data_IF_793951918286
#
_entry.id   IF_793951918286
#
_cell.length_a   1.000
_cell.length_b   1.000
_cell.length_c   1.000
_cell.angle_alpha   90.00
_cell.angle_beta   90.00
_cell.angle_gamma   90.00
#
_symmetry.space_group_name_H-M   'P 1'
#
loop_
_entity.id
_entity.type
_entity.pdbx_description
1 polymer ?
#
# COMPACT_ATOMS: atom_id res chain seq x y z
N UNK A 1 -10.87 1.89 -20.65
CA UNK A 1 -10.73 2.48 -19.59
C UNK A 1 -9.99 3.63 -19.37
N UNK A 2 -10.84 4.41 -18.29
CA UNK A 2 -10.30 5.29 -18.25
C UNK A 2 -9.59 5.35 -17.03
N UNK A 3 -7.80 5.75 -17.11
CA UNK A 3 -6.70 5.53 -15.99
C UNK A 3 -7.57 7.15 -15.42
N UNK A 4 -8.28 6.60 -14.32
CA UNK A 4 -7.93 7.92 -13.05
C UNK A 4 -6.90 7.68 -12.46
N UNK A 5 -5.67 8.26 -13.20
CA UNK A 5 -4.33 8.46 -12.27
C UNK A 5 -4.59 9.26 -11.08
N UNK A 6 -5.13 8.43 -10.18
CA UNK A 6 -4.68 9.41 -8.77
C UNK A 6 -3.50 9.70 -8.46
N UNK A 7 -2.85 11.55 -8.73
CA UNK A 7 -2.17 12.00 -8.34
C UNK A 7 -1.51 12.44 -7.07
N UNK A 8 -1.27 11.39 -6.00
CA UNK A 8 -0.82 11.33 -4.86
C UNK A 8 0.61 12.07 -4.91
N UNK A 9 1.31 12.27 -5.88
CA UNK A 9 2.83 12.91 -5.94
C UNK A 9 2.85 14.22 -5.35
N UNK A 10 1.64 14.74 -4.90
CA UNK A 10 1.80 16.36 -4.65
C UNK A 10 1.23 16.00 -3.27
N UNK A 11 1.44 14.60 -2.58
CA UNK A 11 1.27 14.45 -0.98
C UNK A 11 3.21 13.94 -0.90
N UNK A 12 3.98 13.77 -1.85
CA UNK A 12 5.07 13.30 -1.59
C UNK A 12 5.09 11.47 -1.42
N UNK A 13 3.72 11.07 -1.92
CA UNK A 13 3.31 9.44 -2.33
C UNK A 13 3.87 9.22 -3.29
N UNK A 14 4.32 7.88 -3.36
CA UNK A 14 4.53 7.28 -4.86
C UNK A 14 4.25 5.78 -4.69
N UNK A 15 3.22 5.46 -5.45
CA UNK A 15 2.32 4.59 -5.38
C UNK A 15 2.96 4.15 -7.00
N UNK A 16 3.17 2.58 -7.69
CA UNK A 16 2.83 2.46 -8.88
C UNK A 16 2.24 1.23 -8.49
N UNK A 17 0.64 0.72 -9.37
CA UNK A 17 0.32 0.26 -9.05
C UNK A 17 -0.58 -1.04 -10.24
N UNK A 18 -0.46 -2.11 -10.63
CA UNK A 18 -0.85 -2.47 -11.96
C UNK A 18 -2.40 -2.89 -11.90
N UNK A 19 -2.93 -3.00 -10.48
CA UNK A 19 -4.27 -2.50 -9.69
C UNK A 19 -4.89 -0.84 -9.72
N UNK A 20 -5.95 -1.04 -9.89
CA UNK A 20 -6.55 0.40 -10.21
C UNK A 20 -6.55 1.06 -8.31
N UNK A 21 -5.91 2.31 -8.45
CA UNK A 21 -5.85 3.15 -6.98
C UNK A 21 -7.28 3.80 -6.74
N UNK A 22 -7.61 4.11 -6.30
CA UNK A 22 -9.01 4.88 -5.63
C UNK A 22 -8.68 5.60 -4.59
N UNK A 23 -9.24 6.83 -4.31
CA UNK A 23 -9.63 7.66 -3.36
C UNK A 23 -10.89 7.56 -2.33
N UNK A 24 -10.62 6.75 -1.04
CA UNK A 24 -11.92 6.40 -0.22
C UNK A 24 -12.26 6.96 0.43
N UNK A 25 -11.84 8.09 1.19
CA UNK A 25 -11.85 9.42 1.38
C UNK A 25 -10.57 10.52 1.55
N UNK A 26 -11.46 11.44 1.29
CA UNK A 26 -10.19 12.56 1.41
C UNK A 26 -10.96 13.34 2.60
N UNK A 27 -10.13 14.24 3.25
CA UNK A 27 -10.90 15.14 4.07
C UNK A 27 -9.43 16.57 4.88
N UNK A 28 -9.66 17.10 5.31
CA UNK A 28 -8.32 18.39 5.57
C UNK A 28 -7.59 17.64 5.82
N UNK A 29 -7.36 16.85 7.20
CA UNK A 29 -5.78 16.34 7.20
C UNK A 29 -5.49 14.75 6.93
N UNK A 30 -6.31 13.99 6.23
CA UNK A 30 -6.12 12.69 5.62
C UNK A 30 -6.50 12.30 4.57
N UNK A 31 -5.92 11.48 4.10
CA UNK A 31 -6.53 10.98 2.76
C UNK A 31 -6.34 9.06 2.76
N UNK A 32 -7.53 8.69 2.25
CA UNK A 32 -7.39 7.07 2.33
C UNK A 32 -7.53 7.03 1.36
N UNK A 33 -6.80 5.97 0.75
CA UNK A 33 -6.84 5.07 -1.20
C UNK A 33 -7.18 4.00 -0.64
N UNK A 34 -7.60 2.83 -1.57
CA UNK A 34 -8.43 1.77 -1.49
C UNK A 34 -7.47 1.29 -3.23
N UNK A 35 -7.23 0.03 -2.94
CA UNK A 35 -6.82 -0.61 -4.06
C UNK A 35 -7.44 -2.12 -3.75
N UNK A 36 -8.25 -2.90 -4.83
CA UNK A 36 -8.64 -3.52 -4.63
C UNK A 36 -7.90 -5.10 -5.07
N UNK A 37 -7.85 -5.98 -4.83
CA UNK A 37 -6.58 -7.04 -5.17
C UNK A 37 -8.11 -8.21 -5.36
N UNK A 38 -9.12 -8.28 -5.55
CA UNK A 38 -10.01 -9.30 -5.43
C UNK A 38 -9.74 -11.18 -5.44
N UNK A 39 -9.05 -10.85 -3.73
CA UNK A 39 -9.05 -12.07 -2.97
C UNK A 39 -8.40 -12.59 -3.28
N UNK A 40 -7.24 -11.92 -3.81
CA UNK A 40 -5.92 -12.57 -4.45
C UNK A 40 -4.96 -13.11 -3.13
N UNK A 41 -3.83 -13.97 -3.00
CA UNK A 41 -2.87 -14.33 -2.35
C UNK A 41 -2.02 -13.26 -2.13
N UNK A 42 -1.33 -12.21 -1.08
CA UNK A 42 -0.86 -10.84 -1.12
C UNK A 42 0.39 -11.37 -0.23
N UNK A 43 1.68 -11.36 -1.01
CA UNK A 43 3.17 -11.29 -0.57
C UNK A 43 3.24 -9.93 -0.27
N UNK A 44 3.95 -9.93 0.71
CA UNK A 44 4.45 -8.78 1.83
C UNK A 44 5.98 -8.48 1.43
N UNK A 45 6.77 -7.86 0.53
CA UNK A 45 7.74 -7.56 0.35
C UNK A 45 8.58 -6.61 0.92
N UNK A 46 9.65 -6.26 1.80
CA UNK A 46 10.08 -5.20 2.25
C UNK A 46 11.41 -5.19 2.11
N UNK A 47 12.04 -3.95 1.25
CA UNK A 47 13.90 -3.62 1.47
C UNK A 47 14.26 -4.14 2.82
N UNK A 48 15.32 -4.39 3.10
CA UNK A 48 16.11 -4.48 4.63
C UNK A 48 15.32 -5.20 5.38
N UNK A 49 14.75 -6.41 4.77
CA UNK A 49 14.28 -7.30 6.05
C UNK A 49 15.17 -7.87 7.23
N UNK A 50 15.04 -7.95 8.24
CA UNK A 50 15.75 -8.54 9.14
C UNK A 50 16.17 -10.13 8.98
N UNK A 51 17.51 -9.70 8.94
CA UNK A 51 18.26 -11.69 8.62
C UNK A 51 17.93 -12.30 9.29
N UNK A 52 17.12 -12.67 10.87
CA UNK A 52 16.69 -13.53 11.07
C UNK A 52 14.82 -13.65 10.61
N UNK A 53 14.56 -13.34 9.45
CA UNK A 53 13.05 -13.64 9.18
C UNK A 53 13.53 -13.77 7.31
N UNK A 54 13.09 -15.06 7.27
CA UNK A 54 13.18 -14.79 5.46
C UNK A 54 12.34 -14.32 4.67
N UNK A 55 12.22 -14.39 3.39
CA UNK A 55 11.79 -13.15 2.33
C UNK A 55 10.66 -13.44 2.42
N UNK A 56 9.30 -13.88 2.68
CA UNK A 56 8.23 -14.06 2.39
C UNK A 56 7.24 -13.59 3.87
N UNK A 57 6.13 -12.61 3.87
CA UNK A 57 5.30 -12.46 4.69
C UNK A 57 4.15 -13.19 3.94
N UNK A 58 2.72 -13.95 4.22
CA UNK A 58 1.78 -13.52 3.18
C UNK A 58 0.86 -13.75 3.85
N UNK A 59 -0.27 -13.23 3.11
CA UNK A 59 -1.93 -12.65 3.38
C UNK A 59 -2.53 -13.91 2.15
N UNK A 60 -3.45 -14.68 2.94
CA UNK A 60 -4.51 -15.58 1.38
C UNK A 60 -5.67 -14.38 1.69
N UNK A 61 -6.27 -14.36 0.45
CA UNK A 61 -7.66 -14.20 0.12
C UNK A 61 -8.05 -12.61 0.54
N UNK A 62 -6.80 -11.57 0.18
CA UNK A 62 -6.69 -10.29 0.69
C UNK A 62 -7.89 -9.45 -0.62
N UNK A 63 -9.04 -9.11 0.26
CA UNK A 63 -9.64 -8.87 -1.18
C UNK A 63 -9.30 -7.05 -1.10
N UNK A 64 -8.99 -5.78 -0.70
CA UNK A 64 -8.23 -4.67 -0.17
C UNK A 64 -7.27 -4.31 0.66
N UNK A 65 -6.34 -3.66 -0.28
CA UNK A 65 -5.58 -2.56 0.60
C UNK A 65 -6.35 -1.45 0.62
N UNK A 66 -6.15 -0.86 2.34
CA UNK A 66 -6.56 0.16 2.24
C UNK A 66 -5.50 0.88 3.15
N UNK A 67 -5.11 2.45 2.54
CA UNK A 67 -4.12 3.20 3.15
C UNK A 67 -4.28 4.58 2.81
N UNK A 68 -4.14 4.75 4.69
CA UNK A 68 -4.35 6.18 5.05
C UNK A 68 -2.63 6.98 5.14
N UNK A 69 -2.76 8.13 4.50
CA UNK A 69 -1.92 9.01 4.24
C UNK A 69 -2.37 10.39 5.50
N UNK A 70 -1.53 10.87 6.14
CA UNK A 70 -1.78 12.52 6.35
C UNK A 70 -1.29 12.90 5.73
N UNK A 71 -1.96 14.39 5.12
CA UNK A 71 -1.80 15.42 4.31
C UNK A 71 -0.84 16.60 4.67
N UNK A 72 -0.47 16.29 6.51
CA UNK A 72 0.30 17.14 6.77
C UNK A 72 1.86 17.22 6.41
N UNK A 73 2.40 18.04 6.15
CA UNK A 73 3.74 17.76 5.53
C UNK A 73 5.22 17.24 5.85
N UNK A 74 5.03 17.59 7.83
CA UNK A 74 5.73 17.21 9.04
C UNK A 74 5.23 15.68 9.19
N UNK A 75 4.24 14.68 8.46
CA UNK A 75 4.21 13.44 8.98
C UNK A 75 4.13 12.69 7.67
N UNK A 76 4.91 11.52 7.72
CA UNK A 76 5.14 10.63 6.42
C UNK A 76 4.62 9.41 7.04
N UNK A 77 3.95 9.03 8.14
CA UNK A 77 3.76 7.56 8.68
C UNK A 77 2.59 7.80 7.81
N UNK A 78 2.09 5.96 7.19
CA UNK A 78 1.07 5.91 6.86
C UNK A 78 0.45 4.36 7.48
N UNK A 79 -0.95 4.33 7.04
CA UNK A 79 -1.33 3.38 7.91
C UNK A 79 -1.70 1.91 7.17
N UNK A 80 -1.49 1.02 6.54
CA UNK A 80 -1.94 -0.18 5.42
C UNK A 80 -2.63 -0.81 6.61
N UNK A 81 -3.78 -1.45 5.77
CA UNK A 81 -4.67 -2.14 6.44
C UNK A 81 -5.12 -3.15 4.95
N UNK A 82 -4.56 -4.83 5.40
CA UNK A 82 -5.20 -5.82 4.49
C UNK A 82 -6.38 -6.27 5.14
N UNK A 83 -7.18 -5.92 4.43
CA UNK A 83 -9.10 -6.53 4.42
C UNK A 83 -9.43 -7.80 3.56
N UNK A 84 -10.03 -8.60 4.39
CA UNK A 84 -10.75 -9.50 3.52
C UNK A 84 -12.20 -9.80 3.24
N UNK A 85 -12.62 -8.47 3.91
CA UNK A 85 -13.99 -8.16 3.16
C UNK A 85 -13.72 -6.39 3.03
N UNK A 86 -15.50 -6.16 3.09
CA UNK A 86 -15.40 -4.53 2.41
C UNK A 86 -15.68 -3.73 3.88
N UNK A 87 -15.44 -4.61 5.01
CA UNK A 87 -15.65 -3.82 6.53
C UNK A 87 -14.26 -3.40 6.57
N UNK A 88 -13.89 -2.30 7.34
CA UNK A 88 -12.43 -2.06 7.67
C UNK A 88 -12.00 -2.82 9.31
N UNK A 89 -13.12 -3.30 9.91
CA UNK A 89 -12.76 -3.98 11.02
C UNK A 89 -12.67 -5.61 10.37
N UNK A 90 -13.04 -5.86 9.30
CA UNK A 90 -12.41 -7.16 8.95
C UNK A 90 -10.56 -7.48 8.16
N UNK A 91 -9.86 -6.10 8.99
CA UNK A 91 -8.45 -5.89 8.41
C UNK A 91 -8.06 -7.58 9.36
N UNK A 92 -7.00 -8.35 8.49
CA UNK A 92 -6.51 -9.37 8.71
C UNK A 92 -5.09 -9.06 9.61
N UNK A 93 -4.22 -7.52 8.80
CA UNK A 93 -3.22 -7.37 9.23
C UNK A 93 -3.16 -5.34 9.25
N UNK A 94 -2.73 -5.07 10.54
CA UNK A 94 -2.50 -3.27 10.16
C UNK A 94 -0.87 -3.60 10.30
N UNK A 95 0.07 -1.95 9.54
CA UNK A 95 1.21 -2.22 9.99
C UNK A 95 1.07 -0.45 9.30
N UNK A 96 2.38 0.39 10.16
CA UNK A 96 2.79 1.62 9.73
C UNK A 96 4.08 1.77 9.09
N UNK A 97 4.41 2.47 7.81
CA UNK A 97 5.86 2.22 7.79
C UNK A 97 5.89 4.03 7.00
N UNK A 98 6.43 4.33 7.63
CA UNK A 98 7.43 5.70 7.39
C UNK A 98 7.92 5.64 5.39
N UNK A 99 6.79 5.97 4.65
CA UNK A 99 6.65 6.23 3.37
C UNK A 99 7.80 7.40 2.59
N UNK A 100 8.52 8.47 3.45
CA UNK A 100 9.39 9.16 3.05
C UNK A 100 10.68 8.31 2.40
N UNK A 101 11.12 8.92 1.13
CA UNK A 101 11.84 7.77 0.04
C UNK A 101 11.64 6.52 -0.44
N UNK A 102 10.28 6.15 0.15
CA UNK A 102 9.84 4.57 0.15
C UNK A 102 9.17 4.92 -1.51
N UNK A 103 9.06 3.86 -2.51
CA UNK A 103 8.34 3.57 -3.81
C UNK A 103 7.58 2.01 -3.20
N UNK A 104 6.17 2.50 -3.23
CA UNK A 104 5.03 1.28 -2.89
C UNK A 104 4.83 0.76 -4.01
N UNK A 105 5.10 -0.43 -4.82
CA UNK A 105 4.51 -1.27 -5.52
C UNK A 105 3.40 -2.33 -5.30
N UNK A 106 2.34 -2.24 -6.24
CA UNK A 106 1.33 -3.23 -6.03
C UNK A 106 1.18 -3.45 -7.35
N UNK A 107 1.38 -4.96 -7.65
CA UNK A 107 1.90 -5.98 -8.50
C UNK A 107 0.86 -6.88 -8.98
N UNK A 108 0.33 -6.94 -10.18
CA UNK A 108 -0.51 -8.26 -10.26
C UNK A 108 0.49 -9.18 -11.06
N UNK A 109 0.12 -10.32 -10.63
CA UNK A 109 1.07 -12.06 -11.05
C UNK A 109 -0.11 -12.56 -11.45
N UNK A 110 0.26 -13.91 -11.79
CA UNK A 110 -0.50 -15.16 -12.67
C UNK A 110 -1.38 -15.35 -11.46
N UNK A 111 -0.82 -15.88 -10.23
CA UNK A 111 -1.53 -16.47 -9.09
C UNK A 111 -1.42 -15.62 -7.74
N UNK A 112 -0.93 -14.76 -7.54
CA UNK A 112 -0.99 -13.64 -6.83
C UNK A 112 -0.52 -11.97 -6.86
N UNK A 113 -0.82 -11.22 -5.58
CA UNK A 113 -0.41 -10.13 -5.44
C UNK A 113 0.93 -9.81 -4.92
N UNK A 114 1.27 -8.74 -4.99
CA UNK A 114 2.69 -8.41 -4.51
C UNK A 114 2.88 -6.93 -3.76
N UNK A 115 3.07 -6.60 -2.45
CA UNK A 115 2.64 -5.48 -2.18
C UNK A 115 4.07 -5.28 -1.70
N UNK A 116 4.86 -4.18 -2.03
CA UNK A 116 6.34 -4.19 -1.93
C UNK A 116 6.98 -2.84 -1.72
N UNK A 117 7.52 -2.87 -0.60
CA UNK A 117 8.12 -1.49 -0.46
C UNK A 117 9.44 -1.66 -0.76
N UNK A 118 9.92 -0.18 -1.29
CA UNK A 118 11.40 -0.14 -1.71
C UNK A 118 11.75 1.12 -1.31
N UNK A 119 13.06 1.22 -1.24
CA UNK A 119 13.56 2.37 -0.96
C UNK A 119 14.20 3.24 -2.36
N UNK A 120 13.96 4.11 -2.22
CA UNK A 120 14.42 5.22 -3.63
C UNK A 120 15.74 5.55 -3.52
N UNK A 121 16.31 4.52 -4.66
CA UNK A 121 17.93 4.78 -4.54
C UNK A 121 18.46 5.99 -4.76
N UNK A 122 17.81 7.18 -5.70
CA UNK A 122 17.95 8.16 -6.01
C UNK A 122 18.36 9.15 -5.17
N UNK A 123 18.26 8.76 -3.92
CA UNK A 123 18.32 9.95 -2.57
C UNK A 123 19.72 9.76 -2.07
N UNK A 124 20.61 8.45 -2.09
CA UNK A 124 21.72 8.91 -1.30
C UNK A 124 23.04 9.78 -1.77
#
# INVERSE_FOLDING_TARGET
MRDISVNLKQYGINIISDFEVRILREDDVDIDIIVPLEGRTLDLQFSNMPDYMGNRIQCSMIKNLVMRFSKSANNTICTVHLLRSIDIYSSVINFELDYKELIIQIKDLEYSAVFRILRDEKMI
#
